data_IF_673618529409
#
_entry.id   IF_673618529409
#
_cell.length_a   1.000
_cell.length_b   1.000
_cell.length_c   1.000
_cell.angle_alpha   90.00
_cell.angle_beta   90.00
_cell.angle_gamma   90.00
#
_symmetry.space_group_name_H-M   'P 1'
#
loop_
_entity.id
_entity.type
_entity.pdbx_description
1 polymer ?
#
# COMPACT_ATOMS: atom_id res chain seq x y z
N UNK A 1 -14.16 1.49 -35.40
CA UNK A 1 -14.83 1.52 -34.17
C UNK A 1 -13.57 0.95 -33.17
N UNK A 2 -12.86 1.28 -32.44
CA UNK A 2 -11.65 0.56 -32.00
C UNK A 2 -12.82 0.16 -30.60
N UNK A 3 -12.42 -0.74 -30.24
CA UNK A 3 -13.41 -2.04 -29.10
C UNK A 3 -13.17 -1.01 -27.96
N UNK A 4 -14.22 -0.52 -27.34
CA UNK A 4 -13.69 -0.47 -25.65
C UNK A 4 -12.68 -1.01 -24.84
N UNK A 5 -12.56 -2.45 -25.03
CA UNK A 5 -11.96 -2.96 -24.92
C UNK A 5 -10.48 -2.84 -24.67
N UNK A 6 -10.24 -2.70 -26.13
CA UNK A 6 -8.64 -2.22 -26.59
C UNK A 6 -8.30 -1.39 -25.75
N UNK A 7 -9.08 0.28 -26.06
CA UNK A 7 -8.72 1.31 -25.27
C UNK A 7 -8.29 1.33 -23.90
N UNK A 8 -9.21 0.42 -23.07
CA UNK A 8 -9.16 0.21 -21.66
C UNK A 8 -8.33 -1.03 -21.22
N UNK A 9 -7.39 -1.38 -22.27
CA UNK A 9 -6.56 -2.45 -21.66
C UNK A 9 -6.03 -2.85 -20.70
N UNK A 10 -4.67 -1.84 -20.92
CA UNK A 10 -3.61 -1.90 -19.41
C UNK A 10 -4.00 -1.00 -18.02
N UNK A 11 -4.91 -0.26 -18.21
CA UNK A 11 -5.75 -0.23 -16.43
C UNK A 11 -6.53 -1.73 -15.99
N UNK A 12 -6.97 -2.15 -17.12
CA UNK A 12 -8.07 -3.30 -16.94
C UNK A 12 -6.91 -4.57 -16.18
N UNK A 13 -5.74 -4.42 -17.12
CA UNK A 13 -4.14 -5.54 -16.78
C UNK A 13 -3.96 -4.83 -15.68
N UNK A 14 -3.49 -3.67 -15.56
CA UNK A 14 -3.10 -3.07 -14.02
C UNK A 14 -3.97 -3.34 -13.15
N UNK A 15 -5.11 -3.54 -12.94
CA UNK A 15 -6.63 -3.51 -11.86
C UNK A 15 -6.30 -5.49 -12.08
N UNK A 16 -6.51 -5.78 -12.54
CA UNK A 16 -6.42 -7.45 -12.23
C UNK A 16 -4.85 -7.70 -11.52
N UNK A 17 -3.67 -7.10 -11.90
CA UNK A 17 -2.36 -7.21 -11.30
C UNK A 17 -2.73 -6.93 -10.00
N UNK A 18 -3.10 -5.90 -9.48
CA UNK A 18 -3.63 -4.95 -8.16
C UNK A 18 -4.18 -6.33 -7.69
N UNK A 19 -5.46 -7.18 -7.73
CA UNK A 19 -6.13 -7.74 -7.38
C UNK A 19 -5.54 -9.03 -7.01
N UNK A 20 -4.60 -9.93 -8.18
CA UNK A 20 -3.96 -10.91 -7.92
C UNK A 20 -2.38 -10.42 -6.48
N UNK A 21 -1.99 -9.48 -6.53
CA UNK A 21 -1.07 -9.23 -5.54
C UNK A 21 -1.74 -9.11 -3.95
N UNK A 22 -3.17 -8.35 -4.02
CA UNK A 22 -4.39 -8.74 -3.15
C UNK A 22 -4.32 -10.31 -2.54
N UNK A 23 -4.60 -10.88 -3.35
CA UNK A 23 -4.85 -12.45 -3.20
C UNK A 23 -3.18 -13.09 -2.36
N UNK A 24 -1.86 -12.44 -3.10
CA UNK A 24 -0.76 -13.02 -2.89
C UNK A 24 -0.29 -12.17 -1.22
N UNK A 25 -0.97 -11.45 -0.67
CA UNK A 25 -1.30 -10.69 0.30
C UNK A 25 -1.88 -11.04 1.31
N UNK A 26 -3.07 -11.70 1.14
CA UNK A 26 -3.57 -12.45 2.12
C UNK A 26 -2.95 -14.05 1.92
N UNK A 27 -3.02 -14.61 0.92
CA UNK A 27 -2.24 -15.88 1.34
C UNK A 27 -0.70 -15.30 2.22
N UNK A 28 -0.03 -14.77 1.84
CA UNK A 28 1.16 -14.39 2.94
C UNK A 28 1.08 -14.54 4.49
N UNK A 29 0.04 -13.18 4.77
CA UNK A 29 -0.99 -13.20 5.80
C UNK A 29 -1.12 -14.45 6.49
N UNK A 30 -1.90 -15.29 5.67
CA UNK A 30 -2.31 -16.51 6.56
C UNK A 30 -1.80 -17.53 6.78
N UNK A 31 -0.49 -17.48 6.05
CA UNK A 31 1.05 -18.73 6.16
C UNK A 31 1.67 -17.88 7.21
N UNK A 32 1.73 -16.70 7.28
CA UNK A 32 2.36 -16.65 8.52
C UNK A 32 1.54 -16.31 9.78
N UNK A 33 0.50 -16.17 10.29
CA UNK A 33 -0.33 -16.99 11.21
C UNK A 33 -0.53 -18.27 11.00
N UNK A 34 -0.95 -19.22 10.27
CA UNK A 34 -0.90 -20.71 10.27
C UNK A 34 0.45 -21.22 11.14
N UNK A 35 1.81 -20.49 10.18
CA UNK A 35 2.79 -21.06 10.98
C UNK A 35 3.02 -21.34 11.85
N UNK A 36 2.89 -19.87 12.71
CA UNK A 36 2.92 -19.28 13.99
C UNK A 36 1.89 -20.43 14.86
N UNK A 37 0.82 -20.33 14.84
CA UNK A 37 -0.07 -21.04 15.42
C UNK A 37 0.07 -22.36 15.66
N UNK A 38 0.57 -22.92 14.45
CA UNK A 38 0.65 -24.55 14.41
C UNK A 38 2.17 -24.41 15.28
N UNK A 39 3.38 -24.01 15.44
CA UNK A 39 4.55 -24.30 15.11
C UNK A 39 5.03 -23.68 16.76
N UNK A 40 3.99 -22.89 17.48
CA UNK A 40 4.31 -22.43 18.61
C UNK A 40 2.94 -22.55 19.62
N UNK A 41 2.71 -23.69 20.15
CA UNK A 41 1.36 -23.88 21.23
C UNK A 41 1.75 -23.03 22.24
N UNK A 42 2.26 -22.93 22.78
CA UNK A 42 3.24 -21.82 23.98
C UNK A 42 2.81 -20.66 23.88
N UNK A 43 2.82 -20.16 22.40
CA UNK A 43 2.27 -18.30 22.17
C UNK A 43 0.74 -18.71 22.30
N UNK A 44 -0.01 -19.68 21.81
CA UNK A 44 -1.29 -19.83 22.04
C UNK A 44 -1.64 -19.60 23.54
N UNK A 45 -0.79 -20.43 24.46
CA UNK A 45 -1.48 -20.54 25.96
C UNK A 45 -0.96 -19.37 26.84
N UNK A 46 0.55 -18.58 26.45
CA UNK A 46 0.93 -17.90 27.27
C UNK A 46 -0.21 -16.73 26.84
N UNK A 47 -0.78 -16.48 25.28
CA UNK A 47 -2.02 -15.95 25.23
C UNK A 47 -2.99 -15.55 25.58
N UNK A 48 -3.51 -16.86 26.13
CA UNK A 48 -4.69 -17.52 26.59
C UNK A 48 -4.32 -17.33 28.27
N UNK A 49 -3.30 -16.67 29.35
CA UNK A 49 -2.99 -17.24 29.80
C UNK A 49 -2.86 -18.23 30.79
N UNK A 50 -2.77 -19.56 29.98
CA UNK A 50 -2.36 -20.56 30.56
C UNK A 50 -1.06 -21.36 31.56
N UNK A 51 -0.07 -20.06 30.55
CA UNK A 51 1.37 -20.18 31.18
C UNK A 51 1.32 -19.00 31.88
N UNK A 52 2.59 -18.87 32.92
CA UNK A 52 3.09 -18.39 33.93
C UNK A 52 3.91 -16.65 32.85
N UNK A 53 4.14 -15.72 33.12
CA UNK A 53 4.30 -15.07 32.41
C UNK A 53 6.04 -14.36 32.98
N UNK A 54 6.95 -15.49 32.40
CA UNK A 54 8.36 -15.70 32.79
C UNK A 54 8.55 -14.81 31.61
N UNK A 55 9.88 -13.97 31.99
CA UNK A 55 10.86 -13.31 30.88
C UNK A 55 10.88 -14.07 29.98
N UNK A 56 11.08 -15.11 29.71
CA UNK A 56 11.04 -15.69 28.75
C UNK A 56 10.04 -15.92 27.76
N UNK A 57 9.02 -16.19 28.08
CA UNK A 57 7.80 -16.71 27.41
C UNK A 57 7.11 -15.09 27.05
N UNK A 58 7.79 -14.38 28.15
CA UNK A 58 6.94 -13.09 27.41
C UNK A 58 8.31 -12.50 26.27
N UNK A 59 9.34 -12.87 26.21
CA UNK A 59 10.25 -12.26 24.90
C UNK A 59 10.04 -13.09 23.49
N UNK A 60 9.55 -14.02 23.87
CA UNK A 60 9.13 -15.39 22.89
C UNK A 60 7.30 -14.47 22.28
N UNK A 61 7.04 -14.65 23.15
CA UNK A 61 5.42 -14.08 22.71
C UNK A 61 5.83 -12.95 22.43
N UNK A 62 6.12 -11.58 22.46
CA UNK A 62 6.60 -10.23 21.80
C UNK A 62 6.98 -10.69 20.18
N UNK A 63 8.21 -11.26 20.20
CA UNK A 63 8.76 -11.67 18.81
C UNK A 63 7.47 -12.19 17.96
N UNK A 64 6.63 -13.16 18.31
CA UNK A 64 6.14 -13.76 17.87
C UNK A 64 4.55 -13.01 17.10
N UNK A 65 4.07 -12.39 18.03
CA UNK A 65 3.05 -10.90 18.02
C UNK A 65 3.93 -9.82 16.95
N UNK A 66 5.37 -9.70 17.32
CA UNK A 66 5.87 -8.89 16.18
C UNK A 66 5.64 -8.97 14.52
N UNK A 67 5.58 -10.70 14.32
CA UNK A 67 5.52 -11.51 13.47
C UNK A 67 4.30 -11.19 12.84
N UNK A 68 3.31 -11.59 13.46
CA UNK A 68 1.98 -11.74 13.50
C UNK A 68 1.02 -10.11 12.58
N UNK A 69 1.90 -9.12 13.77
CA UNK A 69 1.67 -7.87 12.86
C UNK A 69 2.13 -7.05 12.28
N UNK A 70 3.70 -7.59 11.39
CA UNK A 70 4.01 -7.09 10.66
C UNK A 70 3.40 -7.89 9.04
N UNK A 71 3.09 -8.80 9.61
CA UNK A 71 2.06 -9.85 8.26
C UNK A 71 0.76 -9.29 8.43
N UNK A 72 0.19 -8.07 9.01
CA UNK A 72 -1.17 -7.59 9.17
C UNK A 72 -1.09 -6.40 8.34
N UNK A 73 -0.03 -5.56 8.88
CA UNK A 73 0.13 -4.30 8.01
C UNK A 73 0.49 -4.64 6.43
N UNK A 74 1.32 -5.84 6.06
CA UNK A 74 1.12 -6.13 4.92
C UNK A 74 -0.18 -5.43 4.02
N UNK A 75 -0.72 -6.46 4.22
CA UNK A 75 -2.74 -6.30 4.03
C UNK A 75 -3.24 -4.87 4.04
N UNK A 76 -2.81 -4.17 5.65
CA UNK A 76 -3.29 -3.12 5.82
C UNK A 76 -2.95 -1.72 4.93
N UNK A 77 -1.86 -1.72 4.67
CA UNK A 77 -1.35 -0.79 3.94
C UNK A 77 -1.15 -0.95 2.72
N UNK A 78 -1.74 -2.12 2.01
CA UNK A 78 -2.37 -2.26 0.61
C UNK A 78 -3.73 -1.68 0.33
N UNK A 79 -4.43 -2.26 1.49
CA UNK A 79 -6.24 -1.54 1.54
C UNK A 79 -6.25 -0.21 2.19
N UNK A 80 -5.30 0.35 2.15
CA UNK A 80 -5.38 1.70 3.55
C UNK A 80 -5.65 2.80 1.92
N UNK A 81 -4.89 2.55 0.88
CA UNK A 81 -4.78 2.94 -0.68
C UNK A 81 -5.16 3.22 -1.67
N UNK A 82 -6.22 1.44 -1.14
CA UNK A 82 -6.79 0.88 -2.67
C UNK A 82 -7.91 1.51 -3.19
N UNK A 83 -8.70 2.39 -2.30
CA UNK A 83 -9.99 3.05 -2.81
C UNK A 83 -9.20 4.26 -3.55
N UNK A 84 -8.24 5.03 -3.01
CA UNK A 84 -8.15 6.12 -3.66
C UNK A 84 -7.20 5.32 -5.19
N UNK A 85 -6.34 4.71 -5.07
CA UNK A 85 -5.64 4.45 -6.43
C UNK A 85 -6.79 3.86 -7.23
N UNK A 86 -7.75 2.74 -7.05
CA UNK A 86 -8.32 2.21 -7.72
C UNK A 86 -9.96 3.59 -8.73
N UNK A 87 -10.16 4.00 -7.70
CA UNK A 87 -11.01 5.01 -8.03
C UNK A 87 -9.99 5.68 -9.31
N UNK A 88 -8.85 6.67 -8.36
CA UNK A 88 -8.28 7.78 -9.23
C UNK A 88 -7.68 7.16 -10.63
N UNK A 89 -6.85 5.68 -10.52
CA UNK A 89 -6.53 5.07 -12.29
C UNK A 89 -7.51 5.40 -13.09
N UNK A 90 -8.99 5.06 -12.92
CA UNK A 90 -9.95 4.85 -13.61
C UNK A 90 -10.42 6.14 -14.08
N UNK A 91 -10.42 7.11 -13.12
CA UNK A 91 -11.13 8.18 -13.13
C UNK A 91 -9.85 8.98 -14.37
N UNK A 92 -8.51 8.82 -14.18
CA UNK A 92 -7.40 9.50 -15.18
C UNK A 92 -7.75 8.82 -16.35
N UNK A 93 -8.24 7.08 -16.25
CA UNK A 93 -8.32 6.31 -17.94
C UNK A 93 -9.32 6.53 -18.99
N UNK A 94 -10.36 6.97 -18.15
CA UNK A 94 -11.69 7.49 -18.89
C UNK A 94 -11.15 8.71 -19.13
N UNK A 95 -10.53 9.68 -18.31
CA UNK A 95 -11.05 11.42 -18.83
C UNK A 95 -9.31 12.16 -19.21
N UNK A 96 -8.67 11.05 -19.06
CA UNK A 96 -6.75 11.86 -19.63
C UNK A 96 -6.27 10.79 -20.61
N UNK A 97 -6.06 9.63 -20.19
CA UNK A 97 -5.08 8.60 -21.08
C UNK A 97 -5.21 6.86 -20.73
N UNK A 98 -5.75 6.64 -21.12
CA UNK A 98 -5.92 5.05 -20.74
C UNK A 98 -4.87 4.22 -20.43
N UNK A 99 -3.45 4.57 -21.64
CA UNK A 99 -2.61 3.86 -21.66
C UNK A 99 -1.48 3.99 -21.00
N UNK A 100 -1.25 5.55 -20.37
CA UNK A 100 -0.37 6.30 -19.34
C UNK A 100 -0.93 5.60 -18.27
N UNK A 101 -2.12 5.84 -17.62
CA UNK A 101 -3.25 5.15 -16.22
C UNK A 101 -2.52 3.82 -16.14
N UNK A 102 -2.55 3.20 -17.55
CA UNK A 102 -2.19 1.93 -16.94
C UNK A 102 -0.29 1.22 -16.52
N UNK A 103 0.09 2.67 -17.38
CA UNK A 103 1.56 2.58 -16.77
C UNK A 103 1.88 2.29 -16.15
N UNK A 104 1.41 3.67 -15.26
CA UNK A 104 1.67 4.27 -13.98
C UNK A 104 0.85 3.20 -12.60
N UNK A 105 -0.51 2.57 -13.38
CA UNK A 105 -1.18 1.40 -12.62
C UNK A 105 -0.25 0.19 -12.62
N UNK A 106 0.57 -0.03 -12.93
CA UNK A 106 1.57 -1.32 -12.94
C UNK A 106 2.92 -0.56 -12.07
N UNK A 107 3.12 0.51 -12.59
CA UNK A 107 4.44 1.05 -11.43
C UNK A 107 3.79 0.63 -9.76
N UNK A 108 2.57 1.23 -9.64
CA UNK A 108 2.05 1.53 -8.44
C UNK A 108 2.05 -0.18 -7.80
N UNK A 109 1.42 -1.34 -9.15
CA UNK A 109 1.22 -2.68 -8.10
C UNK A 109 3.01 -3.02 -8.16
N UNK A 110 3.69 -2.26 -8.90
CA UNK A 110 5.19 -2.66 -8.25
C UNK A 110 6.02 -2.26 -7.36
N UNK A 111 5.39 -1.18 -7.32
CA UNK A 111 5.92 -0.40 -6.02
C UNK A 111 5.54 -1.25 -4.29
N UNK A 112 4.36 -1.62 -4.63
CA UNK A 112 3.09 -2.44 -3.53
C UNK A 112 4.08 -3.68 -3.03
N UNK A 113 3.95 -4.52 -3.67
CA UNK A 113 4.87 -5.93 -3.89
C UNK A 113 5.91 -5.54 -3.27
N UNK A 114 6.83 -4.66 -3.51
CA UNK A 114 8.03 -4.21 -2.40
C UNK A 114 7.69 -4.48 -0.92
N UNK A 115 6.65 -3.85 -1.05
CA UNK A 115 6.80 -3.60 0.52
C UNK A 115 6.75 -4.52 1.84
N UNK A 116 5.92 -5.80 1.69
CA UNK A 116 6.41 -7.30 2.45
C UNK A 116 8.28 -7.15 2.79
N UNK A 117 9.18 -7.06 1.97
CA UNK A 117 10.48 -7.16 1.84
C UNK A 117 10.95 -5.57 2.00
N UNK A 118 10.63 -4.51 1.86
CA UNK A 118 11.09 -3.83 2.83
C UNK A 118 10.75 -2.72 4.32
N UNK A 119 9.39 -3.78 4.94
CA UNK A 119 9.03 -3.84 6.10
C UNK A 119 9.53 -4.98 6.58
N UNK A 120 10.29 -6.41 6.05
CA UNK A 120 10.74 -7.39 6.89
C UNK A 120 9.98 -7.89 7.29
N UNK A 121 10.54 -9.69 8.62
CA UNK A 121 9.99 -10.46 8.62
C UNK A 121 9.01 -9.72 10.42
N UNK A 122 9.90 -9.10 11.03
CA UNK A 122 9.46 -9.11 12.32
C UNK A 122 9.39 -6.83 12.47
N UNK A 123 8.61 -6.49 13.10
CA UNK A 123 8.38 -5.34 13.67
C UNK A 123 9.52 -4.64 14.49
N UNK A 124 10.10 -4.18 14.17
CA UNK A 124 11.04 -2.84 15.03
C UNK A 124 10.17 -2.14 15.75
N UNK A 125 10.56 -1.57 17.05
CA UNK A 125 10.07 -0.53 17.51
C UNK A 125 9.88 0.57 16.87
N UNK A 126 10.56 1.22 15.87
CA UNK A 126 10.24 2.10 15.31
C UNK A 126 9.85 0.97 13.25
N UNK A 127 9.07 1.67 13.14
CA UNK A 127 8.52 1.82 11.83
C UNK A 127 9.70 1.82 10.80
N UNK A 128 10.09 0.58 9.63
CA UNK A 128 10.97 0.41 9.04
C UNK A 128 10.95 1.40 7.71
N UNK A 129 12.45 2.56 8.25
CA UNK A 129 11.54 4.02 7.06
C UNK A 129 12.00 3.57 5.86
N UNK A 130 12.58 2.59 5.69
CA UNK A 130 12.50 1.97 4.12
C UNK A 130 10.95 1.46 3.55
N UNK A 131 10.20 1.49 4.63
CA UNK A 131 8.69 1.00 3.81
C UNK A 131 8.48 2.31 2.71
N UNK A 132 8.85 2.97 2.92
CA UNK A 132 8.58 4.91 2.67
C UNK A 132 9.27 5.02 1.08
N UNK A 133 9.98 3.51 0.64
CA UNK A 133 10.17 3.42 -0.92
C UNK A 133 9.39 2.92 -1.68
N UNK A 134 8.38 1.92 -1.00
CA UNK A 134 7.41 1.66 -1.52
C UNK A 134 6.01 2.61 -1.35
N UNK A 135 5.95 3.51 -0.25
CA UNK A 135 4.83 3.82 -0.21
C UNK A 135 4.83 5.26 -0.79
N UNK A 136 5.58 6.05 -0.76
CA UNK A 136 6.05 7.47 -1.47
C UNK A 136 5.94 7.81 -3.39
N UNK A 137 6.28 6.83 -3.32
CA UNK A 137 5.70 6.22 -5.34
C UNK A 137 4.34 6.31 -5.43
N UNK A 138 3.94 5.43 -4.80
CA UNK A 138 2.74 5.09 -4.88
C UNK A 138 1.29 6.55 -4.73
N UNK A 139 1.62 6.75 -3.37
CA UNK A 139 1.16 8.55 -3.08
C UNK A 139 1.36 9.06 -4.38
N UNK A 140 2.30 9.82 -4.65
CA UNK A 140 2.62 10.47 -6.06
C UNK A 140 2.16 9.91 -7.26
N UNK A 141 1.73 8.65 -7.38
CA UNK A 141 1.45 8.17 -8.46
C UNK A 141 -0.57 8.12 -8.61
N UNK A 142 -0.88 8.29 -7.12
CA UNK A 142 -1.98 8.66 -6.73
C UNK A 142 -2.63 10.08 -7.19
N UNK A 143 -1.64 10.85 -6.71
CA UNK A 143 -1.81 12.28 -6.40
C UNK A 143 -1.76 12.88 -7.96
N UNK A 144 -1.00 12.48 -8.61
CA UNK A 144 -0.45 12.17 -10.61
C UNK A 144 -1.86 12.45 -10.79
N UNK A 145 -2.97 10.81 -10.71
CA UNK A 145 -4.14 10.73 -11.68
C UNK A 145 -4.88 11.58 -10.63
N UNK A 146 -5.30 12.24 -9.81
CA UNK A 146 -6.33 13.17 -9.43
C UNK A 146 -5.95 14.25 -10.30
N UNK A 147 -4.68 14.81 -9.51
CA UNK A 147 -4.44 16.48 -10.26
C UNK A 147 -5.10 16.22 -11.67
N UNK A 148 -4.56 15.65 -12.63
CA UNK A 148 -4.51 15.33 -13.86
C UNK A 148 -5.90 15.56 -14.06
N UNK A 149 -6.65 14.70 -13.57
CA UNK A 149 -8.20 14.62 -13.38
C UNK A 149 -9.13 16.27 -13.70
N UNK A 150 -8.50 16.52 -12.41
CA UNK A 150 -8.95 18.16 -12.47
C UNK A 150 -8.36 19.01 -12.80
N UNK A 151 -7.32 18.64 -13.48
CA UNK A 151 -6.80 19.80 -14.95
C UNK A 151 -7.24 19.81 -16.05
N UNK A 152 -7.85 18.59 -16.48
CA UNK A 152 -8.67 18.26 -17.26
C UNK A 152 -10.08 18.95 -17.74
N UNK A 153 -10.66 18.80 -16.30
CA UNK A 153 -11.85 19.12 -16.17
C UNK A 153 -11.89 20.71 -15.68
N UNK A 154 -11.11 21.36 -15.72
CA UNK A 154 -10.81 22.91 -15.59
C UNK A 154 -10.96 23.73 -16.81
N UNK A 155 -11.65 24.64 -17.24
CA UNK A 155 -11.51 25.49 -18.02
C UNK A 155 -9.68 26.21 -18.22
N UNK A 156 -9.58 25.97 -19.05
CA UNK A 156 -7.94 26.03 -19.53
C UNK A 156 -7.19 27.16 -19.33
N UNK A 157 -8.46 28.60 -18.59
CA UNK A 157 -7.61 29.29 -17.92
C UNK A 157 -7.26 29.68 -16.24
N UNK A 158 -7.48 28.38 -15.31
CA UNK A 158 -7.68 27.91 -14.28
C UNK A 158 -6.45 27.48 -13.69
N UNK A 159 -5.53 26.60 -14.34
CA UNK A 159 -4.27 26.22 -14.19
C UNK A 159 -3.38 26.10 -15.00
N UNK A 160 -1.80 26.33 -15.22
CA UNK A 160 -0.88 25.96 -15.90
C UNK A 160 -0.32 24.67 -15.75
N UNK A 161 0.15 23.91 -17.07
CA UNK A 161 0.44 22.54 -17.08
C UNK A 161 1.22 22.08 -15.79
N UNK A 162 2.10 23.12 -15.18
CA UNK A 162 3.35 23.46 -14.48
C UNK A 162 3.03 23.01 -12.77
N UNK A 163 1.65 22.63 -12.38
CA UNK A 163 1.06 22.56 -10.98
C UNK A 163 1.21 21.15 -10.53
N UNK A 164 1.03 20.49 -11.49
CA UNK A 164 0.94 19.02 -10.69
C UNK A 164 1.88 18.14 -10.03
N UNK A 165 3.43 18.40 -10.39
CA UNK A 165 4.43 18.62 -9.40
C UNK A 165 4.35 19.29 -8.63
N UNK A 166 4.31 19.91 -8.16
CA UNK A 166 4.19 21.54 -7.17
C UNK A 166 2.86 20.55 -5.97
N UNK A 167 1.73 20.20 -6.80
CA UNK A 167 0.82 19.47 -6.13
C UNK A 167 1.23 18.59 -5.35
N UNK A 168 2.15 17.23 -5.70
CA UNK A 168 2.84 16.22 -5.58
C UNK A 168 3.23 16.55 -4.11
N UNK A 169 3.97 17.60 -4.59
CA UNK A 169 5.18 17.92 -3.62
C UNK A 169 4.23 18.85 -2.01
N UNK A 170 3.21 18.95 -2.20
CA UNK A 170 2.64 19.59 -0.89
C UNK A 170 1.75 18.38 -0.38
N UNK A 171 1.35 17.97 -1.06
CA UNK A 171 0.83 16.80 -0.42
C UNK A 171 1.69 15.11 0.15
N UNK A 172 2.59 15.70 0.08
CA UNK A 172 3.92 14.71 0.01
C UNK A 172 4.55 15.94 1.46
N UNK A 173 4.90 16.55 1.55
CA UNK A 173 5.29 17.58 2.81
C UNK A 173 3.61 17.42 3.65
N UNK A 174 2.65 17.81 3.25
CA UNK A 174 1.67 17.48 4.05
C UNK A 174 1.52 16.10 4.87
N UNK A 175 1.62 15.39 4.37
CA UNK A 175 1.15 14.20 4.79
C UNK A 175 2.51 13.57 5.79
N UNK A 176 3.26 13.57 5.30
CA UNK A 176 4.81 13.44 6.06
C UNK A 176 5.11 14.33 7.26
N UNK A 177 4.44 15.45 7.52
CA UNK A 177 4.12 16.42 8.44
C UNK A 177 3.13 15.46 9.36
N UNK A 178 2.19 15.29 8.62
CA UNK A 178 0.89 14.67 9.86
C UNK A 178 1.57 13.22 10.43
N UNK A 179 2.19 12.15 9.68
CA UNK A 179 3.02 10.89 9.97
C UNK A 179 4.34 11.79 11.39
N UNK A 180 5.03 12.75 10.82
CA UNK A 180 5.73 12.68 11.73
C UNK A 180 5.51 13.60 13.22
N UNK A 181 3.88 13.76 13.52
CA UNK A 181 3.62 14.14 14.24
C UNK A 181 2.58 13.06 15.64
N UNK A 182 2.10 12.41 14.53
CA UNK A 182 1.42 11.00 14.99
C UNK A 182 2.48 9.71 15.92
N UNK A 183 3.91 9.94 15.10
CA UNK A 183 4.76 9.48 15.59
C UNK A 183 5.96 9.36 16.86
N UNK A 184 5.82 10.83 17.11
CA UNK A 184 6.17 11.66 18.48
C UNK A 184 5.08 11.42 19.39
#
# INVERSE_FOLDING_TARGET
>A
MTNVAEVYQMPLLASCAWVALFYVFVGYQRAVKYSILHKHPTFCRYKNNFDPPTESNQKIAGKLQAQLTAADRTIGNLLEQAPAFLVTLWMYSVAVDAHYGGKLGFCYVGFRSLYPFLLGRELKKNNSKRVYVATLPCYCIIFYFFSSVISSSLPGSLFPLSSGVLGCLFVFFAWAGLHLIVAS
#
